data_IF_193952265160
#
_entry.id   IF_193952265160
#
_cell.length_a   1.000
_cell.length_b   1.000
_cell.length_c   1.000
_cell.angle_alpha   90.00
_cell.angle_beta   90.00
_cell.angle_gamma   90.00
#
_symmetry.space_group_name_H-M   'P 1'
#
loop_
_entity.id
_entity.type
_entity.pdbx_description
1 polymer ?
#
# COMPACT_ATOMS: atom_id res chain seq x y z
N UNK A 1 5.60 -12.36 29.48
CA UNK A 1 6.65 -11.47 29.58
C UNK A 1 7.49 -11.59 28.09
N UNK A 2 8.54 -11.04 27.41
CA UNK A 2 9.30 -10.68 26.57
C UNK A 2 10.57 -11.05 26.88
N UNK A 3 11.76 -11.98 25.62
CA UNK A 3 12.78 -11.41 25.73
C UNK A 3 12.98 -10.96 24.02
N UNK A 4 14.31 -10.47 24.18
CA UNK A 4 15.11 -9.92 22.72
C UNK A 4 15.22 -10.82 21.97
N UNK A 5 14.86 -10.81 20.50
CA UNK A 5 15.25 -11.88 19.37
C UNK A 5 16.48 -11.85 18.88
N UNK A 6 17.05 -11.07 19.05
CA UNK A 6 18.63 -10.11 18.51
C UNK A 6 18.13 -9.49 17.30
N UNK A 7 17.55 -9.28 16.76
CA UNK A 7 16.98 -8.66 15.64
C UNK A 7 16.55 -7.31 15.88
N UNK A 8 17.45 -6.34 15.55
CA UNK A 8 16.55 -5.01 15.22
C UNK A 8 16.20 -4.36 13.85
N UNK A 9 15.26 -3.82 13.22
CA UNK A 9 15.13 -3.01 11.84
C UNK A 9 14.56 -1.86 12.05
N UNK A 10 15.50 -1.24 10.98
CA UNK A 10 15.31 0.41 11.05
C UNK A 10 15.45 0.97 9.20
N UNK A 11 14.89 1.65 9.37
CA UNK A 11 14.91 2.63 7.76
C UNK A 11 15.36 3.94 8.04
N UNK A 12 16.17 4.23 9.29
CA UNK A 12 16.96 5.58 9.37
C UNK A 12 15.62 6.53 9.84
N UNK A 13 14.45 6.21 9.85
CA UNK A 13 13.61 7.38 10.58
C UNK A 13 13.11 6.45 12.19
N UNK A 14 12.56 5.05 11.96
CA UNK A 14 11.72 4.60 12.97
C UNK A 14 12.87 2.94 13.06
N UNK A 15 12.48 2.46 13.95
CA UNK A 15 13.40 1.33 14.65
C UNK A 15 12.36 0.55 15.40
N UNK A 16 12.20 -1.02 14.68
CA UNK A 16 11.42 -2.12 14.75
C UNK A 16 12.28 -3.39 15.94
N UNK A 17 12.20 -3.35 17.35
CA UNK A 17 13.05 -4.31 18.00
C UNK A 17 11.78 -5.34 18.23
N UNK A 18 12.28 -6.45 17.57
CA UNK A 18 11.60 -8.10 17.43
C UNK A 18 11.40 -8.16 18.97
N UNK A 19 10.67 -8.28 19.34
CA UNK A 19 10.26 -9.34 20.94
C UNK A 19 9.62 -11.13 21.09
N UNK A 20 10.32 -11.90 21.20
CA UNK A 20 9.86 -13.17 21.49
C UNK A 20 9.42 -13.57 22.73
N UNK A 21 8.13 -14.11 22.85
CA UNK A 21 7.45 -14.24 23.97
C UNK A 21 8.02 -15.72 24.58
N UNK A 22 8.34 -15.46 25.74
CA UNK A 22 9.42 -16.27 26.63
C UNK A 22 9.21 -17.90 26.35
N UNK A 23 7.94 -17.71 26.26
CA UNK A 23 7.07 -19.35 26.39
C UNK A 23 7.28 -20.15 24.65
N UNK A 24 8.06 -19.28 23.65
CA UNK A 24 7.92 -19.39 22.44
C UNK A 24 9.76 -19.59 22.29
N UNK A 25 10.16 -19.72 22.94
CA UNK A 25 11.61 -19.38 22.98
C UNK A 25 12.07 -20.87 22.62
N UNK A 26 13.12 -21.18 21.62
CA UNK A 26 13.15 -22.27 20.93
C UNK A 26 12.52 -23.42 20.53
N UNK A 27 11.18 -22.68 20.25
CA UNK A 27 9.75 -23.18 19.44
C UNK A 27 10.26 -22.45 18.26
N UNK A 28 9.87 -23.66 17.12
CA UNK A 28 9.05 -22.93 15.95
C UNK A 28 8.42 -22.08 15.97
N UNK A 29 8.30 -20.76 15.50
CA UNK A 29 7.05 -19.33 15.39
C UNK A 29 6.03 -20.86 14.51
N UNK A 30 4.68 -20.79 15.10
CA UNK A 30 3.59 -21.60 13.69
C UNK A 30 3.36 -20.40 13.32
N UNK A 31 3.64 -20.89 11.77
CA UNK A 31 2.90 -20.80 10.89
C UNK A 31 1.11 -19.68 11.05
N UNK A 32 0.66 -18.50 10.57
CA UNK A 32 -0.16 -18.01 10.91
C UNK A 32 -1.15 -19.11 10.93
N UNK A 33 -2.07 -19.55 11.18
CA UNK A 33 -2.69 -20.41 11.55
C UNK A 33 -3.99 -19.84 9.43
N UNK A 34 -3.94 -20.23 8.54
CA UNK A 34 -4.60 -20.15 7.38
C UNK A 34 -5.74 -20.65 7.70
N UNK A 35 -6.56 -19.69 8.27
CA UNK A 35 -7.94 -19.79 8.43
C UNK A 35 -7.88 -21.28 7.16
N UNK A 36 -8.69 -22.64 7.55
CA UNK A 36 -9.18 -23.44 7.12
C UNK A 36 -10.32 -23.11 6.09
N UNK A 37 -10.96 -21.81 6.26
CA UNK A 37 -11.87 -21.64 5.01
C UNK A 37 -11.34 -22.12 3.66
N UNK A 38 -11.84 -23.29 3.66
CA UNK A 38 -11.40 -24.26 2.64
C UNK A 38 -12.24 -23.37 1.37
N UNK A 39 -11.59 -22.56 0.55
CA UNK A 39 -12.55 -21.57 -0.62
C UNK A 39 -12.19 -22.82 -1.74
N UNK A 40 -13.41 -23.49 -2.11
CA UNK A 40 -13.11 -24.25 -3.15
C UNK A 40 -12.99 -23.49 -4.72
N UNK A 41 -11.84 -24.22 -4.87
CA UNK A 41 -11.46 -23.71 -6.46
C UNK A 41 -12.86 -24.31 -7.11
N UNK A 42 -13.06 -23.46 -8.57
CA UNK A 42 -13.70 -24.21 -9.20
C UNK A 42 -13.42 -25.53 -9.92
N UNK A 43 -12.10 -25.87 -10.18
CA UNK A 43 -11.75 -26.88 -10.66
C UNK A 43 -11.69 -28.38 -9.34
N UNK A 44 -11.57 -27.65 -8.54
CA UNK A 44 -12.18 -28.87 -7.67
C UNK A 44 -13.09 -29.14 -6.95
N UNK A 45 -14.49 -28.50 -7.45
CA UNK A 45 -15.66 -28.95 -7.41
C UNK A 45 -15.86 -30.19 -8.30
N UNK A 46 -16.54 -31.53 -7.41
CA UNK A 46 -16.62 -33.05 -8.12
C UNK A 46 -17.97 -32.83 -8.89
N UNK A 47 -18.99 -31.52 -8.54
CA UNK A 47 -20.47 -31.49 -9.24
C UNK A 47 -20.54 -30.07 -9.27
N UNK A 48 -21.07 -29.72 -10.41
CA UNK A 48 -21.22 -28.33 -10.68
C UNK A 48 -22.40 -27.85 -11.31
N UNK A 49 -23.62 -29.11 -10.89
CA UNK A 49 -25.03 -28.94 -10.66
C UNK A 49 -25.23 -27.93 -9.67
N UNK A 50 -25.06 -27.81 -9.00
CA UNK A 50 -24.98 -26.09 -7.77
C UNK A 50 -24.75 -25.07 -8.09
N UNK A 51 -23.99 -25.21 -9.03
CA UNK A 51 -23.76 -23.70 -9.92
C UNK A 51 -24.56 -23.57 -11.39
N UNK A 52 -24.88 -24.17 -11.38
CA UNK A 52 -25.75 -24.28 -13.12
C UNK A 52 -26.57 -23.01 -13.52
N UNK A 53 -27.44 -22.54 -12.41
CA UNK A 53 -28.36 -22.08 -11.77
C UNK A 53 -28.54 -20.47 -11.23
N UNK A 54 -26.89 -20.95 -11.09
CA UNK A 54 -26.44 -19.45 -10.46
C UNK A 54 -25.68 -18.12 -11.23
N UNK A 55 -25.34 -17.45 -10.95
CA UNK A 55 -25.05 -15.50 -11.23
C UNK A 55 -23.93 -15.98 -10.97
N UNK A 56 -22.95 -16.34 -12.24
CA UNK A 56 -20.99 -16.49 -12.31
C UNK A 56 -20.90 -14.92 -12.35
N UNK A 57 -19.65 -14.67 -11.78
CA UNK A 57 -19.49 -13.50 -12.24
C UNK A 57 -17.82 -13.58 -12.40
N UNK A 58 -16.89 -13.99 -13.96
CA UNK A 58 -15.60 -13.81 -13.62
C UNK A 58 -15.15 -12.36 -13.55
N UNK A 59 -13.91 -12.56 -12.79
CA UNK A 59 -12.96 -11.20 -12.28
C UNK A 59 -11.44 -11.65 -12.70
N UNK A 60 -11.29 -10.48 -13.96
CA UNK A 60 -9.52 -10.43 -14.29
C UNK A 60 -8.54 -8.98 -13.81
N UNK A 61 -8.26 -9.63 -12.61
CA UNK A 61 -7.56 -8.74 -11.64
C UNK A 61 -6.50 -8.12 -13.29
N UNK A 62 -6.24 -7.19 -13.01
CA UNK A 62 -5.03 -6.35 -14.06
C UNK A 62 -4.18 -4.80 -13.62
N UNK A 63 -3.06 -4.43 -14.20
CA UNK A 63 -2.65 -3.35 -14.09
C UNK A 63 -3.14 -2.14 -14.07
N UNK A 64 -3.81 -2.15 -15.32
CA UNK A 64 -4.30 -1.04 -16.08
C UNK A 64 -6.08 -0.84 -15.68
N UNK A 65 -6.52 -2.21 -15.22
CA UNK A 65 -7.58 -2.73 -14.77
C UNK A 65 -7.85 -3.34 -14.02
N UNK A 66 -7.62 -2.54 -12.60
CA UNK A 66 -7.68 -3.28 -11.31
C UNK A 66 -8.44 -4.68 -10.98
N UNK A 67 -9.80 -4.24 -11.33
CA UNK A 67 -10.92 -5.20 -12.12
C UNK A 67 -11.79 -4.93 -13.01
N UNK A 68 -11.25 -6.08 -13.93
CA UNK A 68 -12.72 -6.17 -14.64
C UNK A 68 -13.39 -7.46 -14.78
N UNK A 69 -14.47 -7.60 -14.56
CA UNK A 69 -15.75 -8.11 -14.39
C UNK A 69 -17.02 -8.40 -15.83
N UNK A 70 -17.24 -9.83 -15.69
CA UNK A 70 -18.40 -10.09 -16.44
C UNK A 70 -18.96 -11.52 -16.27
N UNK A 71 -20.22 -11.12 -16.22
CA UNK A 71 -21.04 -12.30 -15.65
C UNK A 71 -21.17 -12.97 -17.09
N UNK A 72 -21.87 -14.28 -16.50
CA UNK A 72 -22.23 -15.28 -17.55
C UNK A 72 -23.53 -15.75 -18.86
N UNK A 73 -24.02 -14.29 -18.37
CA UNK A 73 -24.98 -13.68 -19.32
C UNK A 73 -24.94 -13.98 -21.15
N UNK A 74 -25.38 -14.93 -21.75
CA UNK A 74 -24.48 -15.23 -23.04
C UNK A 74 -25.03 -14.00 -24.17
N UNK A 75 -26.29 -13.87 -23.70
CA UNK A 75 -27.25 -12.65 -24.55
C UNK A 75 -27.09 -11.22 -24.27
N UNK A 76 -26.77 -10.93 -22.83
CA UNK A 76 -26.84 -9.26 -22.28
C UNK A 76 -25.78 -9.52 -21.32
N UNK A 77 -24.26 -9.66 -21.83
CA UNK A 77 -23.13 -9.99 -20.71
C UNK A 77 -23.24 -8.19 -20.33
N UNK A 78 -22.88 -8.66 -18.38
CA UNK A 78 -23.22 -7.28 -17.77
C UNK A 78 -21.47 -7.02 -17.20
N UNK A 79 -21.02 -6.16 -17.85
CA UNK A 79 -19.94 -5.53 -17.70
C UNK A 79 -19.93 -4.66 -16.72
N UNK A 80 -18.21 -4.90 -15.73
CA UNK A 80 -18.07 -3.43 -14.94
C UNK A 80 -16.78 -3.59 -14.76
N UNK A 81 -16.32 -2.31 -14.93
CA UNK A 81 -14.70 -2.16 -15.19
C UNK A 81 -14.14 -1.43 -14.06
N UNK A 82 -13.10 -1.35 -13.56
CA UNK A 82 -12.44 -0.07 -12.68
C UNK A 82 -11.21 -0.37 -12.78
N UNK A 83 -10.72 0.88 -13.53
CA UNK A 83 -9.57 1.32 -13.74
C UNK A 83 -8.75 1.65 -12.94
N UNK A 84 -7.38 1.87 -13.32
CA UNK A 84 -6.49 2.62 -11.99
C UNK A 84 -6.35 4.38 -12.40
N UNK A 85 -6.55 4.48 -13.60
CA UNK A 85 -6.46 6.20 -13.85
C UNK A 85 -8.11 6.56 -13.18
N UNK A 86 -9.00 5.28 -13.06
CA UNK A 86 -10.39 6.23 -12.77
C UNK A 86 -9.66 6.27 -10.95
N UNK A 87 -9.47 5.34 -10.64
CA UNK A 87 -8.75 5.06 -8.87
C UNK A 87 -8.18 6.73 -8.62
N UNK A 88 -6.82 6.86 -9.18
CA UNK A 88 -6.42 8.02 -9.30
C UNK A 88 -6.83 9.37 -9.54
N UNK A 89 -7.89 9.26 -10.41
CA UNK A 89 -8.67 10.56 -10.48
C UNK A 89 -8.81 11.12 -8.86
N UNK A 90 -10.38 9.94 -8.96
CA UNK A 90 -11.07 9.88 -7.78
C UNK A 90 -10.34 10.23 -6.24
N UNK A 91 -9.52 9.49 -5.88
CA UNK A 91 -8.65 9.83 -5.06
C UNK A 91 -8.06 11.25 -4.74
N UNK A 92 -7.94 11.70 -6.05
CA UNK A 92 -7.04 12.73 -6.25
C UNK A 92 -5.40 12.49 -5.80
N UNK A 93 -4.90 11.98 -6.44
CA UNK A 93 -3.77 11.50 -6.38
C UNK A 93 -2.27 12.14 -6.94
N UNK A 94 -2.90 12.57 -8.24
CA UNK A 94 -2.20 13.26 -9.07
C UNK A 94 -2.52 14.70 -8.40
N UNK A 95 -3.30 15.28 -8.47
CA UNK A 95 -3.40 16.75 -7.63
C UNK A 95 -2.85 16.70 -6.40
N UNK A 96 -2.79 15.91 -5.53
CA UNK A 96 -2.27 15.90 -4.22
C UNK A 96 -0.36 15.94 -4.28
N UNK A 97 0.22 14.94 -5.39
CA UNK A 97 1.51 15.31 -5.91
C UNK A 97 1.58 16.44 -5.93
N UNK A 98 1.01 17.14 -6.91
CA UNK A 98 1.05 18.23 -8.03
C UNK A 98 1.62 19.28 -6.66
N UNK A 99 0.78 19.16 -6.00
CA UNK A 99 0.99 20.61 -4.44
C UNK A 99 1.56 19.75 -3.86
N UNK A 100 2.21 19.02 -3.58
CA UNK A 100 3.64 19.31 -2.78
C UNK A 100 4.64 18.85 -3.50
N UNK A 101 4.80 18.73 -4.57
CA UNK A 101 6.07 19.13 -5.48
C UNK A 101 6.09 20.51 -5.32
N UNK A 102 4.99 21.68 -5.69
CA UNK A 102 4.43 22.69 -5.38
C UNK A 102 5.50 23.43 -4.26
N UNK A 103 5.04 22.98 -3.46
CA UNK A 103 5.40 22.99 -1.29
C UNK A 103 7.12 23.22 -1.80
N UNK A 104 7.44 21.35 -2.35
CA UNK A 104 9.16 21.54 -1.89
C UNK A 104 9.70 22.58 -2.92
N UNK A 105 9.19 23.30 -3.80
CA UNK A 105 10.20 24.08 -4.64
C UNK A 105 10.97 24.72 -3.30
N UNK A 106 9.62 25.19 -1.69
CA UNK A 106 10.70 25.89 -0.68
C UNK A 106 11.95 25.50 -0.41
N UNK A 107 13.10 26.93 -0.33
CA UNK A 107 14.13 27.07 0.33
C UNK A 107 15.00 26.31 1.59
N UNK A 108 15.40 25.53 1.73
CA UNK A 108 15.79 25.64 3.13
C UNK A 108 17.55 25.53 3.01
N UNK A 109 18.57 26.92 3.47
CA UNK A 109 19.87 27.19 3.49
C UNK A 109 20.11 27.02 2.19
N UNK A 110 19.47 28.06 1.15
CA UNK A 110 19.88 28.21 0.22
C UNK A 110 19.01 27.02 -1.14
N UNK A 111 18.82 26.01 -0.88
CA UNK A 111 18.54 24.85 -1.50
C UNK A 111 16.86 24.61 -1.81
N UNK A 112 16.34 23.84 -2.19
CA UNK A 112 14.96 23.72 -2.63
C UNK A 112 14.75 22.67 -1.46
N UNK A 113 13.78 22.28 -1.09
CA UNK A 113 13.55 20.90 -0.16
C UNK A 113 13.81 19.52 -1.41
N UNK A 114 13.15 19.74 -2.84
CA UNK A 114 13.67 18.77 -3.51
C UNK A 114 14.67 18.35 -3.86
N UNK A 115 16.17 19.55 -3.69
CA UNK A 115 17.55 19.00 -4.09
C UNK A 115 18.13 18.39 -2.59
N UNK A 116 17.50 18.82 -1.81
CA UNK A 116 17.67 17.82 -0.68
C UNK A 116 17.65 16.86 -0.52
N UNK A 117 16.45 15.97 -1.07
CA UNK A 117 15.28 14.72 -1.34
C UNK A 117 16.61 14.34 -2.27
N UNK A 118 17.14 14.94 -3.58
CA UNK A 118 17.90 14.28 -4.66
C UNK A 118 18.55 13.99 -4.13
N UNK A 119 19.83 14.77 -3.46
CA UNK A 119 21.17 14.25 -2.65
C UNK A 119 21.17 13.04 -2.24
N UNK A 120 19.84 12.75 -1.03
CA UNK A 120 19.66 11.49 -0.42
C UNK A 120 19.71 10.12 -1.62
N UNK A 121 18.71 10.51 -2.31
CA UNK A 121 18.40 9.58 -3.50
C UNK A 121 19.45 8.85 -3.72
N UNK A 122 20.73 9.99 -4.29
CA UNK A 122 21.71 9.20 -4.10
C UNK A 122 22.59 8.02 -3.91
N UNK A 123 22.06 7.79 -2.61
CA UNK A 123 22.71 6.76 -1.36
C UNK A 123 21.64 5.73 -1.33
N UNK A 124 22.32 4.71 -1.41
CA UNK A 124 21.62 3.26 -1.44
C UNK A 124 20.95 2.56 -0.39
N UNK A 125 19.40 2.66 -0.18
CA UNK A 125 19.23 2.42 0.93
C UNK A 125 19.22 0.73 1.30
N UNK A 126 19.04 0.31 0.59
CA UNK A 126 19.20 -1.13 0.27
C UNK A 126 20.41 -1.78 0.19
N UNK A 127 21.16 -1.31 0.20
CA UNK A 127 22.40 -1.92 0.45
C UNK A 127 22.55 -3.12 1.51
N UNK A 128 23.57 -4.02 0.98
CA UNK A 128 24.07 -4.84 2.01
C UNK A 128 25.80 -4.75 2.87
N UNK A 129 26.53 -3.64 2.08
CA UNK A 129 27.59 -2.84 2.80
C UNK A 129 27.04 -2.04 3.94
N UNK A 130 27.69 -2.55 4.80
CA UNK A 130 27.43 -1.52 6.59
C UNK A 130 27.70 -0.33 6.68
N UNK A 131 28.94 0.04 5.78
CA UNK A 131 29.70 1.30 5.79
C UNK A 131 28.82 2.36 4.93
N UNK A 132 28.32 1.84 3.70
CA UNK A 132 27.57 2.43 2.86
C UNK A 132 26.14 2.56 3.58
N UNK A 133 25.63 1.35 4.29
CA UNK A 133 24.16 1.47 4.92
C UNK A 133 24.07 3.31 6.42
N UNK A 134 25.47 2.67 7.18
CA UNK A 134 25.91 3.81 7.93
C UNK A 134 25.82 5.32 7.53
N UNK A 135 27.04 5.31 6.19
CA UNK A 135 26.98 6.65 5.70
C UNK A 135 25.24 7.38 5.23
N UNK A 136 24.68 6.05 4.61
CA UNK A 136 22.90 6.66 4.35
C UNK A 136 22.02 6.80 5.91
N UNK A 137 22.39 6.26 6.74
CA UNK A 137 21.73 6.54 7.81
C UNK A 137 22.25 8.27 8.72
N UNK A 138 23.54 8.55 8.38
CA UNK A 138 23.75 9.82 9.07
C UNK A 138 23.36 11.25 7.75
N UNK A 139 23.25 10.44 6.88
CA UNK A 139 23.00 11.56 5.93
C UNK A 139 21.43 12.13 6.37
N UNK A 140 20.75 11.09 6.16
CA UNK A 140 19.62 10.62 6.20
C UNK A 140 18.99 11.56 7.81
N UNK A 141 19.66 10.88 8.83
CA UNK A 141 19.23 12.24 9.80
C UNK A 141 19.52 13.46 9.99
N UNK A 142 20.59 13.80 9.31
CA UNK A 142 21.27 15.31 9.27
C UNK A 142 19.79 15.97 7.99
N UNK A 143 18.94 15.52 7.36
CA UNK A 143 18.55 15.76 6.03
C UNK A 143 17.10 15.95 6.98
N UNK A 144 16.88 14.64 7.87
CA UNK A 144 15.54 14.97 8.50
C UNK A 144 15.37 16.30 9.66
N UNK A 145 16.85 16.28 9.82
CA UNK A 145 16.90 17.49 11.33
C UNK A 145 16.47 18.85 10.09
N UNK A 146 16.77 18.98 9.13
CA UNK A 146 16.87 20.42 8.64
C UNK A 146 15.61 20.10 7.61
N UNK A 147 14.75 19.35 7.39
CA UNK A 147 13.57 19.28 6.71
C UNK A 147 12.32 19.41 7.37
N UNK A 148 12.57 19.15 9.37
CA UNK A 148 11.24 18.47 9.86
C UNK A 148 10.21 19.56 10.39
N UNK A 149 10.90 20.78 10.00
CA UNK A 149 9.92 21.94 10.10
C UNK A 149 8.84 21.80 9.44
N UNK A 150 9.51 21.87 7.83
CA UNK A 150 8.82 21.49 6.55
C UNK A 150 7.66 20.56 6.84
N UNK A 151 8.06 19.22 7.43
CA UNK A 151 7.07 18.32 6.73
C UNK A 151 6.02 18.22 8.28
N UNK A 152 6.60 18.91 9.35
CA UNK A 152 5.52 18.88 10.53
C UNK A 152 4.14 20.33 10.37
N UNK A 153 4.30 20.79 8.77
CA UNK A 153 3.39 21.46 8.66
C UNK A 153 1.83 20.55 8.57
N UNK A 154 1.07 21.55 9.31
CA UNK A 154 -0.67 20.49 9.02
C UNK A 154 -0.92 20.36 8.05
N UNK A 155 -0.64 20.54 7.10
CA UNK A 155 -1.15 20.55 5.53
C UNK A 155 -0.64 19.68 4.93
N UNK A 156 0.38 18.76 5.49
CA UNK A 156 0.65 17.45 5.06
C UNK A 156 -0.33 16.44 5.95
N UNK A 157 -0.69 16.64 6.88
CA UNK A 157 -1.15 15.83 7.71
C UNK A 157 -2.51 15.86 6.95
N UNK A 158 -3.44 16.85 6.68
CA UNK A 158 -4.59 17.00 6.36
C UNK A 158 -4.40 16.42 4.51
N UNK A 159 -3.97 16.60 3.90
CA UNK A 159 -3.24 15.67 2.55
C UNK A 159 -3.68 14.48 2.65
N UNK A 160 -2.70 13.54 4.08
CA UNK A 160 -2.94 12.49 4.09
C UNK A 160 -4.38 11.72 4.47
N UNK A 161 -4.58 12.65 4.99
CA UNK A 161 -6.04 12.27 5.97
C UNK A 161 -7.19 12.60 4.08
N UNK A 162 -6.90 13.39 3.77
CA UNK A 162 -7.93 13.69 2.58
C UNK A 162 -7.32 12.60 1.57
N UNK A 163 -6.68 12.03 1.34
CA UNK A 163 -6.31 10.58 0.33
C UNK A 163 -7.33 9.43 1.19
N UNK A 164 -6.68 8.99 1.94
CA UNK A 164 -7.18 7.97 3.10
C UNK A 164 -8.72 8.19 2.88
N UNK A 165 -9.61 9.59 3.36
CA UNK A 165 -10.85 9.29 3.04
C UNK A 165 -11.16 9.25 1.95
N UNK A 166 -11.27 10.06 0.62
CA UNK A 166 -11.20 10.10 -0.65
C UNK A 166 -11.15 7.91 -0.98
N UNK A 167 -9.53 7.53 -0.69
CA UNK A 167 -9.66 6.31 -0.99
C UNK A 167 -10.85 5.73 -0.48
N UNK A 168 -11.16 5.36 0.93
CA UNK A 168 -12.60 4.82 1.09
C UNK A 168 -14.08 4.92 0.36
N UNK A 169 -14.09 6.28 0.36
CA UNK A 169 -15.18 6.85 -0.48
C UNK A 169 -15.11 6.06 -1.65
N UNK A 170 -14.08 6.27 -2.34
CA UNK A 170 -13.91 5.41 -3.75
C UNK A 170 -13.85 4.39 -3.67
N UNK A 171 -13.55 3.03 -3.00
CA UNK A 171 -13.47 1.72 -2.60
C UNK A 171 -15.03 1.56 -2.27
N UNK A 172 -15.86 1.85 -1.40
CA UNK A 172 -17.29 1.96 -1.38
C UNK A 172 -18.20 2.28 -2.47
N UNK A 173 -17.67 3.24 -3.22
CA UNK A 173 -18.31 3.46 -4.29
C UNK A 173 -18.33 2.61 -5.74
N UNK A 174 -16.89 1.91 -5.71
CA UNK A 174 -16.86 0.70 -6.69
C UNK A 174 -17.18 -0.64 -5.84
N UNK A 175 -17.65 -1.06 -4.60
CA UNK A 175 -18.48 -1.93 -4.17
C UNK A 175 -19.57 -1.91 -4.34
N UNK A 176 -20.22 -0.55 -4.10
CA UNK A 176 -21.83 -0.30 -4.73
C UNK A 176 -22.24 -0.15 -6.24
N UNK A 177 -21.40 0.02 -6.85
CA UNK A 177 -21.53 -0.29 -8.16
C UNK A 177 -21.25 -1.69 -8.72
N UNK A 178 -20.73 -1.94 -8.04
CA UNK A 178 -20.30 -3.72 -8.38
C UNK A 178 -21.79 -4.52 -8.51
N UNK A 179 -22.47 -4.12 -6.42
CA UNK A 179 -23.56 -4.55 -6.46
C UNK A 179 -25.01 -4.31 -6.88
N UNK A 180 -24.83 -3.02 -8.04
CA UNK A 180 -26.18 -2.94 -8.17
C UNK A 180 -26.18 -3.59 -9.75
N UNK A 181 -24.75 -3.82 -10.27
CA UNK A 181 -24.50 -4.63 -11.73
C UNK A 181 -24.91 -5.93 -11.90
N UNK A 182 -24.30 -6.70 -10.44
CA UNK A 182 -24.61 -8.07 -10.62
C UNK A 182 -25.03 -8.68 -9.14
N UNK A 183 -25.21 -8.12 -8.26
CA UNK A 183 -26.16 -8.18 -7.26
C UNK A 183 -27.97 -8.60 -7.75
#
# INVERSE_FOLDING_TARGET
KYSFHHMIETDGVSCSILMLRNDMIGKRIPNAKVSLNTEQYIDELKDYSSINDKKIVAIDPGMSDIIYCVDNDTKNANEFRYTQDSRRKECKIKKYSKLILQFKEEKIDGKTIIHHETELSKLNRKTLDTDAFKEYIKVKSILNNKVYSFYQRYIFTKLKLNAYINKKKHEQKMINNFKKIFG
#
